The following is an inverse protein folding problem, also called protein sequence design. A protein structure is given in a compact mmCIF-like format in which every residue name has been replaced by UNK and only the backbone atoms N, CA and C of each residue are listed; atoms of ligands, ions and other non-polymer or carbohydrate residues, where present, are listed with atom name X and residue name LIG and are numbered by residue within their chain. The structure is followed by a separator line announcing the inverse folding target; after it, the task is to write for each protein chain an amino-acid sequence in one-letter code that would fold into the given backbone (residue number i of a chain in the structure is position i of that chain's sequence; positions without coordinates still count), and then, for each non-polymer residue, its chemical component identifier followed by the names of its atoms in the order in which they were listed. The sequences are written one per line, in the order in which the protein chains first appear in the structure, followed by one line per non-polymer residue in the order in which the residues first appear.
data_IF_332099489815
#
_entry.id   IF_332099489815
#
_cell.length_a   1.000
_cell.length_b   1.000
_cell.length_c   1.000
_cell.angle_alpha   90.00
_cell.angle_beta   90.00
_cell.angle_gamma   90.00
#
_symmetry.space_group_name_H-M   'P 1'
#
loop_
_entity.id
_entity.type
_entity.pdbx_description
1 polymer ?
#
# COMPACT_ATOMS: atom_id res chain seq x y z
N UNK A 1 -7.47 27.90 8.66
CA UNK A 1 -6.00 27.24 8.35
C UNK A 1 -4.69 27.28 8.74
N UNK A 2 -4.63 28.47 9.82
CA UNK A 2 -3.31 27.93 10.52
C UNK A 2 -2.31 28.61 10.15
N UNK A 3 -2.11 29.11 9.14
CA UNK A 3 -1.25 30.80 9.17
C UNK A 3 -1.05 31.58 9.92
N UNK A 4 0.40 32.30 9.86
CA UNK A 4 0.73 33.18 10.84
C UNK A 4 2.39 33.99 9.79
N UNK A 5 1.73 35.52 10.11
CA UNK A 5 2.32 36.46 9.77
C UNK A 5 4.26 36.45 9.98
N UNK A 6 4.65 36.12 8.99
CA UNK A 6 6.30 35.99 9.31
C UNK A 6 6.67 37.62 9.29
N UNK A 7 6.74 38.48 10.36
CA UNK A 7 7.36 39.58 10.49
C UNK A 7 9.12 39.81 9.55
N UNK A 8 9.12 40.40 8.49
CA UNK A 8 10.08 40.76 7.90
C UNK A 8 10.85 41.75 8.00
N UNK A 9 12.50 41.52 8.57
CA UNK A 9 13.50 41.99 9.66
C UNK A 9 13.56 43.35 8.79
N UNK A 10 13.31 43.83 7.44
CA UNK A 10 13.28 45.50 7.10
C UNK A 10 12.58 46.39 7.48
N UNK A 11 11.38 46.53 7.76
CA UNK A 11 10.30 47.18 8.68
C UNK A 11 11.00 48.00 9.56
N UNK A 12 11.79 49.23 9.40
CA UNK A 12 12.34 49.85 10.33
C UNK A 12 13.81 50.44 9.53
N UNK A 13 14.16 49.77 8.67
CA UNK A 13 15.64 50.38 7.77
C UNK A 13 15.06 50.91 6.66
N UNK A 14 15.83 52.49 6.71
CA UNK A 14 15.90 53.47 5.65
C UNK A 14 15.60 52.70 4.13
N UNK A 15 16.18 51.81 3.74
CA UNK A 15 16.75 50.84 2.52
C UNK A 15 15.55 50.40 2.49
N UNK A 16 14.33 50.27 2.89
CA UNK A 16 13.18 49.43 2.91
C UNK A 16 12.07 50.12 1.82
N UNK A 17 12.18 51.17 1.79
CA UNK A 17 11.69 51.92 0.60
C UNK A 17 11.87 51.86 -0.89
N UNK A 18 13.05 51.00 -1.24
CA UNK A 18 13.26 50.48 -2.86
C UNK A 18 12.79 49.41 -3.09
N UNK A 19 12.53 48.66 -2.24
CA UNK A 19 12.28 47.25 -1.93
C UNK A 19 10.82 46.73 -1.74
N UNK A 20 10.04 46.11 -2.45
CA UNK A 20 8.25 45.55 -2.45
C UNK A 20 8.39 45.14 -1.24
N UNK A 21 7.25 45.52 -0.54
CA UNK A 21 6.86 44.57 0.65
C UNK A 21 6.62 43.63 0.22
N UNK A 22 7.22 42.49 1.09
CA UNK A 22 6.92 41.22 0.57
C UNK A 22 5.89 40.50 1.61
N UNK A 23 4.74 40.39 1.72
CA UNK A 23 3.77 39.63 2.71
C UNK A 23 4.41 38.07 3.29
N UNK A 24 5.33 37.52 4.30
CA UNK A 24 5.23 36.22 4.52
C UNK A 24 4.26 35.59 5.33
N UNK A 25 4.13 34.36 4.83
CA UNK A 25 3.42 33.60 5.74
C UNK A 25 3.49 32.29 6.21
N UNK A 26 3.92 31.52 7.22
CA UNK A 26 4.34 30.13 7.06
C UNK A 26 3.32 29.51 7.90
N UNK A 27 3.22 27.89 7.74
CA UNK A 27 2.20 26.88 8.46
C UNK A 27 2.99 25.85 8.09
N UNK A 28 3.43 25.17 9.20
CA UNK A 28 4.04 23.37 8.79
C UNK A 28 3.30 22.63 8.50
N UNK A 29 1.64 22.47 8.07
CA UNK A 29 1.61 21.48 7.27
C UNK A 29 1.44 22.34 5.54
N UNK A 30 1.79 23.53 5.49
CA UNK A 30 2.03 23.79 3.88
C UNK A 30 3.82 23.92 3.66
N UNK A 31 3.98 22.82 3.05
CA UNK A 31 4.59 22.53 2.24
C UNK A 31 5.26 22.10 0.57
N UNK A 32 6.22 23.15 0.03
CA UNK A 32 6.15 22.92 -1.10
C UNK A 32 6.68 21.46 -1.54
N UNK A 33 5.49 20.82 -2.72
CA UNK A 33 5.59 19.49 -3.41
C UNK A 33 5.49 18.48 -2.18
N UNK A 34 4.53 19.04 -0.86
CA UNK A 34 4.18 17.84 -0.22
C UNK A 34 2.51 17.94 0.25
N UNK A 35 1.82 18.03 -0.88
CA UNK A 35 0.55 18.07 -0.59
C UNK A 35 -0.59 17.18 0.16
N UNK A 36 0.31 16.08 0.39
CA UNK A 36 -0.04 15.34 1.56
C UNK A 36 -0.62 15.82 2.88
N UNK A 37 -0.07 17.04 3.25
CA UNK A 37 0.52 17.72 4.52
C UNK A 37 -0.83 18.16 4.37
N UNK A 38 -1.89 19.13 3.23
CA UNK A 38 -2.65 20.10 3.09
C UNK A 38 -4.20 19.88 3.84
N UNK A 39 -3.79 18.30 3.83
CA UNK A 39 -5.41 17.45 5.11
C UNK A 39 -4.82 18.40 6.33
N UNK A 40 -4.24 18.24 6.42
CA UNK A 40 -3.96 19.01 8.27
C UNK A 40 -3.94 20.87 8.25
N UNK A 41 -4.21 21.01 7.60
CA UNK A 41 -4.38 22.66 7.19
C UNK A 41 -6.12 23.13 7.24
N UNK A 42 -6.61 23.22 7.96
CA UNK A 42 -7.96 23.04 7.88
C UNK A 42 -8.65 24.27 8.43
N UNK A 43 -9.38 25.10 7.77
CA UNK A 43 -10.07 25.99 8.50
C UNK A 43 -10.89 25.80 9.63
N UNK A 44 -9.88 26.61 11.29
CA UNK A 44 -10.60 26.29 12.69
C UNK A 44 -12.05 27.31 12.55
N UNK A 45 -12.64 26.41 12.77
CA UNK A 45 -14.28 26.90 13.33
C UNK A 45 -13.99 27.23 14.74
N UNK A 46 -14.59 28.00 15.58
CA UNK A 46 -14.68 28.41 17.03
C UNK A 46 -15.35 27.33 17.59
N UNK A 47 -15.84 25.98 16.74
CA UNK A 47 -17.01 24.94 17.48
C UNK A 47 -15.93 23.80 17.38
N UNK A 48 -14.77 23.53 17.06
CA UNK A 48 -14.29 22.00 16.78
C UNK A 48 -12.98 21.55 17.32
N UNK A 49 -12.53 22.02 18.30
CA UNK A 49 -11.27 21.65 19.02
C UNK A 49 -11.13 20.44 19.85
N UNK A 50 -11.72 19.28 19.28
CA UNK A 50 -11.23 17.85 19.82
C UNK A 50 -11.79 16.86 19.30
N UNK A 51 -12.66 17.21 18.11
CA UNK A 51 -13.15 15.78 17.23
C UNK A 51 -12.92 15.56 15.88
N UNK A 52 -12.15 16.26 15.56
CA UNK A 52 -11.94 15.88 13.65
C UNK A 52 -10.45 15.42 13.51
N UNK A 53 -9.84 15.21 14.74
CA UNK A 53 -8.28 14.74 14.14
C UNK A 53 -8.40 12.85 13.97
N UNK A 54 -9.56 12.42 14.27
CA UNK A 54 -9.81 10.96 14.06
C UNK A 54 -10.01 10.63 12.73
N UNK A 55 -10.00 11.38 11.62
CA UNK A 55 -11.13 10.80 10.41
C UNK A 55 -10.15 10.84 9.19
N UNK A 56 -8.73 11.39 9.50
CA UNK A 56 -7.43 11.62 8.49
C UNK A 56 -6.64 10.17 9.23
N UNK A 57 -6.58 9.63 9.73
CA UNK A 57 -5.73 8.42 10.35
C UNK A 57 -6.39 7.47 9.71
N UNK A 58 -5.95 6.31 8.40
CA UNK A 58 -6.15 4.93 7.99
C UNK A 58 -6.09 3.96 9.22
N UNK A 59 -6.93 3.68 10.33
CA UNK A 59 -6.45 3.42 11.37
C UNK A 59 -5.55 2.35 11.20
N UNK A 60 -4.09 2.02 11.56
CA UNK A 60 -2.86 1.36 11.55
C UNK A 60 -3.33 0.16 11.98
N UNK A 61 -4.48 -0.31 12.59
CA UNK A 61 -4.76 -1.53 13.23
C UNK A 61 -5.41 -2.10 11.60
N UNK A 62 -6.53 -1.43 11.36
CA UNK A 62 -6.80 -2.03 10.23
C UNK A 62 -5.86 -2.68 9.08
N UNK A 63 -5.43 -1.89 8.71
CA UNK A 63 -4.22 -2.55 7.42
C UNK A 63 -3.60 -3.32 8.31
N UNK A 64 -3.02 -3.59 9.41
CA UNK A 64 -2.12 -4.58 10.24
C UNK A 64 -2.67 -5.83 10.05
N UNK A 65 -4.30 -5.74 10.30
CA UNK A 65 -4.97 -6.81 10.24
C UNK A 65 -5.19 -7.31 8.54
N UNK A 66 -5.59 -6.49 8.14
CA UNK A 66 -5.68 -6.99 6.05
C UNK A 66 -4.14 -7.63 6.14
N UNK A 67 -3.10 -6.47 6.11
CA UNK A 67 -2.04 -7.86 5.63
C UNK A 67 -1.97 -8.81 6.38
N UNK A 68 -2.24 -9.04 7.46
CA UNK A 68 -2.20 -10.37 8.47
C UNK A 68 -3.13 -11.29 7.66
N UNK A 69 -4.11 -11.14 7.11
CA UNK A 69 -5.14 -11.70 6.23
C UNK A 69 -4.66 -12.08 4.83
N UNK A 70 -3.60 -11.25 4.58
CA UNK A 70 -3.47 -11.28 3.40
C UNK A 70 -2.37 -12.60 2.96
N UNK A 71 -1.04 -12.57 4.16
CA UNK A 71 -0.26 -13.37 4.51
C UNK A 71 -1.13 -14.57 4.90
N UNK A 72 -1.85 -14.87 5.47
CA UNK A 72 -2.14 -16.54 5.67
C UNK A 72 -2.97 -16.50 4.57
N UNK A 73 -3.45 -16.05 3.61
CA UNK A 73 -4.05 -16.03 1.93
C UNK A 73 -3.08 -17.16 1.29
N UNK A 74 -1.40 -16.42 1.53
CA UNK A 74 -0.53 -16.31 0.46
C UNK A 74 -0.13 -18.09 0.86
N UNK A 75 0.32 -17.94 2.29
CA UNK A 75 0.51 -19.45 2.46
C UNK A 75 -0.09 -20.71 2.45
N UNK A 76 -1.95 -20.31 2.56
CA UNK A 76 -2.54 -21.31 2.16
C UNK A 76 -3.12 -21.55 0.55
N UNK A 77 -2.27 -20.77 -0.45
CA UNK A 77 -2.57 -20.98 -1.89
C UNK A 77 -0.81 -21.28 -2.22
N UNK A 78 0.35 -21.35 -1.43
CA UNK A 78 1.42 -21.61 -1.57
C UNK A 78 1.04 -23.53 -1.08
N UNK A 79 0.86 -23.54 -0.06
CA UNK A 79 0.40 -24.74 0.29
C UNK A 79 -0.36 -25.65 -1.03
N UNK A 80 -1.47 -25.32 -1.36
CA UNK A 80 -2.05 -25.86 -2.24
C UNK A 80 -1.20 -25.94 -3.73
N UNK A 81 -0.68 -25.25 -3.88
CA UNK A 81 0.33 -25.41 -5.19
C UNK A 81 1.02 -26.33 -4.85
N UNK A 82 1.83 -26.76 -3.64
CA UNK A 82 2.63 -27.70 -3.71
C UNK A 82 2.31 -28.91 -4.08
N UNK A 83 0.96 -28.30 -3.38
CA UNK A 83 0.08 -30.02 -3.37
C UNK A 83 -0.82 -30.31 -4.64
N UNK A 84 -0.80 -29.43 -5.77
CA UNK A 84 -1.05 -29.52 -6.70
C UNK A 84 0.15 -30.10 -7.87
N UNK A 85 1.18 -29.41 -7.38
CA UNK A 85 2.49 -30.16 -8.06
C UNK A 85 2.83 -31.69 -7.77
N UNK A 86 2.47 -31.94 -6.26
CA UNK A 86 2.56 -33.20 -6.02
C UNK A 86 1.49 -34.30 -7.05
N UNK A 87 0.05 -33.39 -6.66
CA UNK A 87 -0.61 -34.71 -7.89
C UNK A 87 -0.46 -34.86 -8.92
N UNK A 88 -0.26 -33.71 -9.51
CA UNK A 88 0.17 -33.63 -10.88
C UNK A 88 1.91 -34.64 -11.19
N UNK A 89 2.53 -34.47 -10.63
CA UNK A 89 3.30 -35.92 -10.55
C UNK A 89 2.76 -37.18 -10.60
N UNK A 90 2.08 -37.19 -9.39
CA UNK A 90 1.73 -38.60 -9.13
C UNK A 90 1.05 -39.32 -10.64
N UNK A 91 -0.29 -38.38 -11.00
CA UNK A 91 -1.07 -38.72 -12.29
C UNK A 91 -0.10 -38.83 -13.82
N UNK A 92 0.90 -37.99 -13.37
CA UNK A 92 2.11 -38.27 -14.66
C UNK A 92 3.06 -40.02 -14.67
N UNK A 93 2.93 -40.47 -13.53
CA UNK A 93 3.21 -41.36 -12.98
C UNK A 93 2.46 -42.56 -13.15
N UNK A 94 1.05 -42.27 -12.53
CA UNK A 94 0.04 -43.24 -13.21
C UNK A 94 -0.09 -43.78 -14.65
N UNK A 95 0.21 -42.55 -16.04
CA UNK A 95 -0.37 -42.44 -17.00
C UNK A 95 1.06 -43.05 -17.87
N UNK A 96 2.09 -42.91 -16.97
CA UNK A 96 3.48 -44.21 -17.67
C UNK A 96 3.07 -45.69 -17.19
N UNK A 97 2.59 -45.64 -16.16
CA UNK A 97 2.64 -47.17 -15.79
C UNK A 97 1.34 -47.64 -16.72
N UNK A 98 0.18 -46.82 -16.77
CA UNK A 98 -0.75 -47.17 -18.12
C UNK A 98 -0.32 -47.79 -19.31
N UNK A 99 0.24 -46.70 -19.58
CA UNK A 99 1.13 -47.13 -21.08
C UNK A 99 1.78 -48.06 -21.67
N UNK A 100 2.61 -48.52 -20.04
CA UNK A 100 3.27 -49.65 -20.01
C UNK A 100 2.68 -51.08 -20.06
N UNK A 101 1.32 -50.76 -19.15
CA UNK A 101 0.82 -51.65 -18.97
C UNK A 101 -0.21 -52.69 -19.95
N UNK A 102 -0.65 -51.38 -20.97
CA UNK A 102 -1.12 -51.31 -22.44
C UNK A 102 0.00 -52.01 -23.34
N UNK A 103 0.96 -51.26 -23.71
CA UNK A 103 1.71 -52.13 -24.56
C UNK A 103 2.46 -53.10 -24.33
N UNK A 104 2.46 -54.17 -22.87
CA UNK A 104 2.16 -55.13 -22.33
C UNK A 104 1.59 -56.25 -22.87
N UNK A 105 0.17 -55.33 -22.99
CA UNK A 105 -1.30 -56.61 -23.21
C UNK A 105 -1.24 -56.19 -24.62
N UNK A 106 -0.86 -55.45 -25.16
CA UNK A 106 -0.72 -55.36 -26.98
C UNK A 106 0.34 -56.28 -27.38
N UNK A 107 1.54 -56.49 -26.96
CA UNK A 107 2.45 -57.42 -27.15
C UNK A 107 2.04 -58.94 -27.03
N UNK A 108 1.06 -59.59 -25.90
CA UNK A 108 0.57 -60.33 -25.79
C UNK A 108 -0.33 -61.05 -26.66
N UNK A 109 -1.21 -59.89 -27.29
CA UNK A 109 -2.06 -60.22 -28.47
C UNK A 109 -1.47 -60.40 -29.63
N UNK A 110 -0.31 -59.60 -30.07
CA UNK A 110 0.33 -59.77 -30.81
C UNK A 110 0.95 -60.95 -31.32
N UNK A 111 1.36 -61.79 -30.15
CA UNK A 111 1.70 -62.98 -29.95
C UNK A 111 0.69 -64.28 -29.95
N UNK A 112 -0.28 -63.96 -30.76
CA UNK A 112 -1.48 -64.78 -30.25
C UNK A 112 -1.92 -65.15 -31.98
#
# INVERSE_FOLDING_TARGET
YGFHKVPSIEHGSLLASTQKEILEFSNKNFQKNRPDLLCFAVRRTNTQSDELVKDGTLDMNTVIHEISAIKRHQFTISAEIQKFQSENETLWNESIQLRERYTKQQETIDKI
#
